data_IF_853563408927
#
_entry.id   IF_853563408927
#
_cell.length_a   1.000
_cell.length_b   1.000
_cell.length_c   1.000
_cell.angle_alpha   90.00
_cell.angle_beta   90.00
_cell.angle_gamma   90.00
#
_symmetry.space_group_name_H-M   'P 1'
#
loop_
_entity.id
_entity.type
_entity.pdbx_description
1 polymer ?
#
# COMPACT_ATOMS: atom_id res chain seq x y z
N UNK A 1 28.43 1.17 -58.82
CA UNK A 1 27.53 0.96 -59.70
C UNK A 1 26.59 -0.19 -60.00
N UNK A 2 25.54 -0.12 -60.37
CA UNK A 2 24.51 -1.18 -60.11
C UNK A 2 24.45 -2.54 -60.62
N UNK A 3 24.43 -3.49 -60.40
CA UNK A 3 23.70 -4.77 -61.46
C UNK A 3 22.69 -5.39 -60.75
N UNK A 4 21.40 -5.29 -61.20
CA UNK A 4 20.16 -6.13 -60.87
C UNK A 4 19.73 -6.37 -62.52
N UNK A 5 18.96 -7.58 -63.04
CA UNK A 5 18.55 -8.81 -62.03
C UNK A 5 18.46 -10.26 -62.51
N UNK A 6 18.52 -11.70 -62.23
CA UNK A 6 16.72 -11.80 -62.07
C UNK A 6 17.17 -14.06 -60.89
N UNK A 7 15.96 -14.24 -61.20
CA UNK A 7 15.69 -15.50 -60.50
C UNK A 7 15.69 -16.36 -61.31
N UNK A 8 15.33 -17.41 -60.61
CA UNK A 8 13.78 -18.15 -60.80
C UNK A 8 12.81 -18.82 -59.97
N UNK A 9 11.98 -18.81 -59.76
CA UNK A 9 10.43 -19.42 -59.31
C UNK A 9 10.65 -20.56 -58.63
N UNK A 10 10.12 -20.25 -57.39
CA UNK A 10 8.70 -21.30 -57.35
C UNK A 10 8.73 -22.67 -56.87
N UNK A 11 8.69 -23.32 -55.62
CA UNK A 11 7.90 -24.25 -55.34
C UNK A 11 8.08 -24.14 -53.99
N UNK A 12 7.32 -24.26 -52.38
CA UNK A 12 5.70 -24.01 -52.52
C UNK A 12 5.86 -25.60 -51.48
N UNK A 13 5.89 -25.10 -49.92
CA UNK A 13 4.67 -25.86 -49.17
C UNK A 13 5.05 -25.67 -47.85
N UNK A 14 3.94 -25.52 -47.03
CA UNK A 14 3.81 -25.46 -45.41
C UNK A 14 4.80 -25.40 -44.39
N UNK A 15 5.22 -24.31 -43.71
CA UNK A 15 5.72 -24.17 -42.05
C UNK A 15 5.18 -24.30 -41.15
N UNK A 16 5.39 -25.49 -40.59
CA UNK A 16 5.13 -25.49 -38.85
C UNK A 16 5.66 -24.77 -38.14
N UNK A 17 4.90 -24.02 -37.36
CA UNK A 17 5.24 -22.81 -36.24
C UNK A 17 5.64 -24.10 -35.28
N UNK A 18 7.24 -24.55 -34.76
CA UNK A 18 7.72 -24.51 -33.78
C UNK A 18 7.52 -23.98 -32.69
N UNK A 19 6.68 -23.80 -32.08
CA UNK A 19 6.52 -23.00 -30.96
C UNK A 19 7.43 -23.48 -29.66
N UNK A 20 8.27 -22.24 -29.77
CA UNK A 20 9.46 -22.68 -28.42
C UNK A 20 8.91 -22.49 -27.40
N UNK A 21 8.91 -23.69 -26.53
CA UNK A 21 8.49 -23.81 -24.98
C UNK A 21 9.27 -22.73 -24.20
N UNK A 22 8.59 -21.85 -23.83
CA UNK A 22 9.38 -20.56 -22.67
C UNK A 22 9.12 -21.56 -21.12
N UNK A 23 10.00 -21.91 -21.07
CA UNK A 23 10.65 -22.57 -19.64
C UNK A 23 10.23 -21.92 -18.53
N UNK A 24 8.73 -21.05 -18.22
CA UNK A 24 8.47 -20.34 -17.00
C UNK A 24 8.80 -20.73 -15.60
N UNK A 25 9.94 -20.09 -14.99
CA UNK A 25 10.23 -20.75 -13.99
C UNK A 25 8.76 -19.86 -12.69
N UNK A 26 8.34 -20.80 -12.16
CA UNK A 26 7.20 -20.40 -11.23
C UNK A 26 8.32 -19.29 -10.01
N UNK A 27 7.82 -18.17 -9.69
CA UNK A 27 8.72 -17.27 -8.57
C UNK A 27 8.19 -18.33 -7.06
N UNK A 28 8.48 -19.00 -6.93
CA UNK A 28 8.13 -19.60 -4.99
C UNK A 28 9.55 -18.25 -5.01
N UNK A 29 8.95 -17.34 -4.25
CA UNK A 29 9.70 -16.90 -2.94
C UNK A 29 9.41 -17.22 -1.46
N UNK A 30 10.33 -17.39 -0.79
CA UNK A 30 10.51 -18.00 0.94
C UNK A 30 9.06 -17.78 1.62
N UNK A 31 8.35 -18.82 1.84
CA UNK A 31 6.93 -18.84 2.91
C UNK A 31 6.40 -19.42 1.55
N UNK A 32 6.34 -19.74 0.94
CA UNK A 32 5.24 -21.17 0.14
C UNK A 32 4.11 -20.21 -0.62
N UNK A 33 4.14 -19.36 -0.41
CA UNK A 33 3.08 -17.99 -0.97
C UNK A 33 3.20 -18.32 -2.56
N UNK A 34 1.92 -18.69 -3.25
CA UNK A 34 1.87 -18.49 -4.85
C UNK A 34 1.68 -17.23 -5.12
N UNK A 35 2.43 -16.55 -5.91
CA UNK A 35 1.60 -15.35 -5.92
C UNK A 35 1.11 -15.69 -7.76
N UNK A 36 -0.17 -15.30 -7.53
CA UNK A 36 -0.97 -15.46 -9.09
C UNK A 36 -0.30 -14.42 -9.46
N UNK A 37 -0.52 -14.78 -11.42
CA UNK A 37 -0.58 -14.05 -12.32
C UNK A 37 -1.15 -12.69 -12.45
N UNK A 38 -2.93 -12.68 -11.79
CA UNK A 38 -3.59 -11.78 -11.64
C UNK A 38 -4.20 -11.75 -10.81
N UNK A 39 -4.92 -10.74 -10.86
CA UNK A 39 -6.19 -10.89 -9.39
C UNK A 39 -7.34 -11.75 -9.78
N UNK A 40 -8.45 -11.91 -8.62
CA UNK A 40 -9.45 -13.01 -8.77
C UNK A 40 -10.65 -12.41 -9.51
N UNK A 41 -10.12 -11.53 -10.65
CA UNK A 41 -10.87 -10.72 -11.57
C UNK A 41 -10.09 -11.05 -13.21
N UNK A 42 -9.21 -11.21 -13.01
CA UNK A 42 -8.54 -11.55 -14.32
C UNK A 42 -7.23 -10.34 -15.25
N UNK A 43 -7.40 -9.44 -13.99
CA UNK A 43 -6.53 -8.15 -14.42
C UNK A 43 -4.80 -8.11 -13.74
N UNK A 44 -4.09 -7.78 -14.17
CA UNK A 44 -2.62 -7.64 -13.78
C UNK A 44 -3.03 -6.92 -12.33
N UNK A 45 -2.32 -7.23 -11.42
CA UNK A 45 -2.30 -6.45 -10.16
C UNK A 45 -1.80 -4.62 -9.63
N UNK A 46 -2.53 -3.81 -9.56
CA UNK A 46 -1.74 -2.44 -9.68
C UNK A 46 -1.57 -2.07 -11.45
N UNK A 47 -2.58 -2.39 -12.06
CA UNK A 47 -2.20 -2.05 -13.26
C UNK A 47 -3.25 -0.57 -13.31
N UNK A 48 -2.43 0.47 -13.33
CA UNK A 48 -2.92 1.77 -13.51
C UNK A 48 -3.37 2.21 -15.08
N UNK A 49 -2.54 1.70 -15.38
CA UNK A 49 -2.81 2.01 -17.51
C UNK A 49 -3.97 1.43 -18.23
N UNK A 50 -4.28 -0.01 -17.44
CA UNK A 50 -4.95 -1.19 -17.99
C UNK A 50 -7.04 0.38 -18.00
N UNK A 51 -7.24 -0.53 -19.53
CA UNK A 51 -8.76 0.74 -19.44
C UNK A 51 -9.48 -0.80 -18.49
N UNK A 52 -10.47 -0.32 -17.47
CA UNK A 52 -11.20 -0.15 -16.92
C UNK A 52 -12.43 1.05 -15.78
N UNK A 53 -13.60 -0.01 -15.85
CA UNK A 53 -14.53 1.06 -15.21
C UNK A 53 -13.81 1.86 -13.82
N UNK A 54 -12.83 1.46 -13.35
CA UNK A 54 -12.31 2.04 -12.48
C UNK A 54 -11.33 2.90 -12.73
N UNK A 55 -10.29 3.19 -13.68
CA UNK A 55 -9.59 3.97 -13.80
C UNK A 55 -9.59 5.60 -14.06
N UNK A 56 -10.84 5.97 -14.57
CA UNK A 56 -11.35 7.49 -14.43
C UNK A 56 -11.27 7.73 -12.74
N UNK A 57 -12.14 7.28 -12.21
CA UNK A 57 -12.12 7.56 -10.28
C UNK A 57 -10.63 7.30 -10.03
N UNK A 58 -9.90 6.12 -10.09
CA UNK A 58 -8.82 6.12 -9.90
C UNK A 58 -7.80 7.13 -10.15
N UNK A 59 -7.64 8.04 -11.52
CA UNK A 59 -7.11 8.87 -12.01
C UNK A 59 -7.76 10.32 -11.55
N UNK A 60 -9.01 10.39 -11.32
CA UNK A 60 -9.26 11.81 -10.48
C UNK A 60 -9.23 11.39 -8.84
N UNK A 61 -8.75 10.59 -8.34
CA UNK A 61 -8.47 10.30 -6.89
C UNK A 61 -7.21 10.46 -6.70
N UNK A 62 -6.22 10.21 -7.54
CA UNK A 62 -4.86 10.57 -7.69
C UNK A 62 -4.61 12.26 -7.88
N UNK A 63 -5.28 12.61 -8.77
CA UNK A 63 -5.01 13.93 -8.95
C UNK A 63 -5.42 15.51 -7.93
N UNK A 64 -6.53 14.30 -7.32
CA UNK A 64 -6.36 15.29 -6.11
C UNK A 64 -5.42 15.21 -4.72
N UNK A 65 -5.03 14.29 -5.04
CA UNK A 65 -4.32 13.82 -3.89
C UNK A 65 -3.03 14.27 -3.90
N UNK A 66 -2.73 14.19 -4.82
CA UNK A 66 -0.91 14.88 -5.64
C UNK A 66 -1.03 16.24 -5.26
N UNK A 67 -2.47 17.04 -5.60
CA UNK A 67 -2.55 18.38 -5.73
C UNK A 67 -2.62 18.93 -4.42
N UNK A 68 -3.58 18.03 -2.88
CA UNK A 68 -3.67 18.52 -1.76
C UNK A 68 -2.80 18.28 -0.91
N UNK A 69 -2.12 17.17 -1.20
CA UNK A 69 -1.08 16.54 0.07
C UNK A 69 0.03 17.75 0.07
N UNK A 70 -0.23 19.08 0.50
CA UNK A 70 1.17 19.48 1.17
C UNK A 70 2.10 19.58 2.18
N UNK A 71 3.32 19.88 2.41
CA UNK A 71 4.09 20.09 3.54
C UNK A 71 2.85 20.53 4.92
N UNK A 72 2.64 21.65 4.41
CA UNK A 72 1.53 22.50 5.69
C UNK A 72 0.16 21.94 5.70
N UNK A 73 -0.77 21.44 4.97
CA UNK A 73 -1.59 20.67 5.31
C UNK A 73 -1.55 19.40 5.68
N UNK A 74 -0.36 18.48 5.57
CA UNK A 74 -0.19 17.40 6.06
C UNK A 74 0.03 17.54 7.59
N UNK A 75 1.04 18.37 7.98
CA UNK A 75 1.19 19.06 9.42
C UNK A 75 0.22 19.53 10.44
N UNK A 76 -0.93 20.32 8.98
CA UNK A 76 -1.93 20.41 9.98
C UNK A 76 -2.80 18.97 10.41
N UNK A 77 -2.90 18.32 9.68
CA UNK A 77 -3.63 16.88 9.85
C UNK A 77 -3.12 16.28 11.07
N UNK A 78 -1.59 16.12 10.82
CA UNK A 78 -0.88 15.21 12.11
C UNK A 78 -0.72 15.65 13.26
N UNK A 79 -1.35 17.30 13.41
CA UNK A 79 -1.35 18.50 14.77
C UNK A 79 -3.05 17.80 15.10
N UNK A 80 -4.12 17.80 14.46
CA UNK A 80 -5.25 17.80 14.56
C UNK A 80 -5.28 16.05 15.15
N UNK A 81 -5.40 15.67 14.18
CA UNK A 81 -5.31 14.07 14.77
C UNK A 81 -4.12 13.76 15.62
N UNK A 82 -3.36 14.02 15.96
CA UNK A 82 -2.48 13.80 16.90
C UNK A 82 -2.94 13.97 18.58
N UNK A 83 -3.84 14.55 18.38
CA UNK A 83 -4.60 15.21 20.00
C UNK A 83 -5.42 13.55 20.28
N UNK A 84 -5.86 12.92 19.73
CA UNK A 84 -6.85 11.55 19.71
C UNK A 84 -8.04 12.31 20.35
N UNK A 85 -8.80 12.23 19.89
CA UNK A 85 -10.21 13.27 20.06
C UNK A 85 -11.38 12.68 19.47
N UNK A 86 -11.48 11.66 18.51
CA UNK A 86 -12.07 11.03 17.87
C UNK A 86 -12.63 10.19 18.05
N UNK A 87 -12.83 9.38 19.43
CA UNK A 87 -13.57 8.31 20.04
C UNK A 87 -12.08 7.13 20.71
N UNK A 88 -13.02 6.85 21.83
CA UNK A 88 -12.52 5.49 22.38
C UNK A 88 -13.07 3.72 22.08
N UNK A 89 -12.68 3.33 21.74
CA UNK A 89 -12.82 1.93 21.29
C UNK A 89 -12.21 0.45 21.44
N UNK A 90 -12.47 -0.35 21.45
CA UNK A 90 -11.47 -1.59 21.15
C UNK A 90 -11.55 -1.59 20.01
N UNK A 91 -9.72 -2.58 19.60
CA UNK A 91 -9.63 -2.78 18.11
C UNK A 91 -10.64 -3.45 17.27
N UNK A 92 -11.31 -4.15 17.96
CA UNK A 92 -12.10 -5.15 17.51
C UNK A 92 -13.32 -4.36 16.79
N UNK A 93 -14.66 -3.45 17.46
CA UNK A 93 -15.06 -2.55 17.58
C UNK A 93 -15.04 -1.66 16.00
N UNK A 94 -13.29 -1.42 16.34
CA UNK A 94 -12.78 -0.45 14.62
C UNK A 94 -12.55 -1.14 13.86
N UNK A 95 -12.45 -2.58 13.67
CA UNK A 95 -12.76 -3.47 12.68
C UNK A 95 -13.51 -3.54 12.15
N UNK A 96 -15.04 -3.64 13.08
CA UNK A 96 -16.40 -3.90 12.51
C UNK A 96 -17.29 -2.70 12.09
N UNK A 97 -16.33 -1.34 11.73
CA UNK A 97 -16.83 -0.68 11.67
C UNK A 97 -16.30 0.01 10.29
N UNK A 98 -15.53 -1.07 9.87
CA UNK A 98 -14.80 -0.95 8.51
C UNK A 98 -15.60 -1.65 7.73
N UNK A 99 -16.93 -2.76 8.01
CA UNK A 99 -17.76 -3.11 7.19
C UNK A 99 -18.45 -2.38 6.38
N UNK A 100 -18.62 -0.72 6.52
CA UNK A 100 -18.94 -0.24 5.57
C UNK A 100 -18.35 0.82 4.89
N UNK A 101 -16.69 0.62 4.57
CA UNK A 101 -15.98 1.11 4.19
C UNK A 101 -15.74 0.46 2.58
N UNK A 102 -15.46 1.06 1.45
CA UNK A 102 -14.61 1.13 0.27
C UNK A 102 -13.77 1.86 -0.01
N UNK A 103 -12.79 1.40 -0.97
CA UNK A 103 -11.52 2.12 -1.09
C UNK A 103 -11.66 2.45 -2.47
N UNK A 104 -11.65 3.79 -2.82
CA UNK A 104 -11.80 4.36 -4.34
C UNK A 104 -10.20 4.60 -5.30
N UNK A 105 -8.87 4.30 -4.18
CA UNK A 105 -7.76 4.33 -4.91
C UNK A 105 -7.27 2.86 -4.99
N UNK A 106 -7.92 1.92 -4.67
CA UNK A 106 -7.29 0.29 -5.21
C UNK A 106 -8.13 0.53 -6.11
N UNK A 107 -7.21 -0.66 -7.07
CA UNK A 107 -7.86 -1.13 -8.73
C UNK A 107 -8.24 -2.45 -8.53
N UNK A 108 -7.79 -3.32 -7.59
CA UNK A 108 -8.01 -4.60 -7.18
C UNK A 108 -8.90 -4.79 -6.72
N UNK A 109 -9.29 -4.16 -5.35
CA UNK A 109 -10.59 -4.23 -4.59
C UNK A 109 -11.98 -4.50 -4.78
N UNK A 110 -12.62 -5.01 -5.08
CA UNK A 110 -13.87 -5.27 -5.68
C UNK A 110 -15.05 -4.97 -4.84
N UNK A 111 -16.66 -5.13 -4.94
CA UNK A 111 -17.37 -4.72 -4.06
C UNK A 111 -17.36 -4.86 -2.48
N UNK A 112 -16.40 -6.09 -2.27
CA UNK A 112 -16.20 -5.90 -0.29
C UNK A 112 -16.21 -5.22 0.46
N UNK A 113 -16.50 -5.98 1.60
CA UNK A 113 -16.07 -4.69 2.74
C UNK A 113 -14.73 -4.74 3.10
N UNK A 114 -13.76 -4.07 3.75
CA UNK A 114 -12.90 -3.35 4.04
C UNK A 114 -12.43 -4.51 5.23
N UNK A 115 -13.13 -4.20 5.87
CA UNK A 115 -13.17 -6.06 6.95
C UNK A 115 -12.30 -7.89 6.31
N UNK A 116 -12.93 -8.06 4.98
CA UNK A 116 -12.71 -8.92 4.55
C UNK A 116 -11.41 -8.82 3.60
N UNK A 117 -10.73 -8.04 3.36
CA UNK A 117 -9.43 -7.54 2.91
C UNK A 117 -8.62 -7.78 4.20
N UNK A 118 -8.55 -7.30 5.06
CA UNK A 118 -8.07 -7.31 6.80
C UNK A 118 -7.62 -8.68 7.06
N UNK A 119 -8.89 -9.85 6.95
CA UNK A 119 -8.86 -11.32 7.23
C UNK A 119 -8.07 -11.87 6.09
N UNK A 120 -8.13 -11.49 5.14
CA UNK A 120 -7.27 -11.99 3.81
C UNK A 120 -6.01 -12.16 3.87
N UNK A 121 -5.42 -11.11 4.40
CA UNK A 121 -3.84 -10.08 4.79
C UNK A 121 -3.80 -11.44 5.83
N UNK A 122 -4.79 -11.09 7.18
CA UNK A 122 -4.23 -11.70 8.55
C UNK A 122 -3.98 -13.14 8.10
N UNK A 123 -5.03 -13.91 7.51
CA UNK A 123 -5.19 -15.73 7.81
C UNK A 123 -4.11 -16.16 6.40
N UNK A 124 -3.77 -15.28 5.63
CA UNK A 124 -2.75 -15.75 4.69
C UNK A 124 -1.45 -15.90 4.98
N UNK A 125 -1.32 -14.38 5.90
CA UNK A 125 0.36 -14.35 6.84
C UNK A 125 0.35 -15.91 7.76
N UNK A 126 -0.76 -15.88 8.61
CA UNK A 126 -0.81 -16.84 9.96
C UNK A 126 -0.92 -18.20 9.46
N UNK A 127 -1.02 -18.63 7.83
CA UNK A 127 -0.96 -19.60 7.12
C UNK A 127 0.74 -20.04 7.15
N UNK A 128 1.34 -18.90 6.63
CA UNK A 128 2.96 -19.06 6.06
C UNK A 128 3.85 -19.02 6.91
N UNK A 129 3.35 -18.07 7.93
CA UNK A 129 3.99 -17.77 9.03
C UNK A 129 3.82 -17.55 10.29
N UNK A 130 3.18 -19.47 10.85
CA UNK A 130 2.30 -19.52 11.96
C UNK A 130 3.23 -19.10 13.62
N UNK A 131 4.24 -19.04 13.41
CA UNK A 131 4.63 -18.21 14.64
C UNK A 131 4.83 -17.15 15.22
N UNK A 132 4.32 -16.04 14.12
CA UNK A 132 4.78 -14.76 14.36
C UNK A 132 3.18 -14.07 14.25
N UNK A 133 2.42 -14.01 15.81
CA UNK A 133 1.36 -13.47 15.88
C UNK A 133 1.33 -12.28 15.73
N UNK A 134 2.61 -10.93 16.06
CA UNK A 134 2.69 -9.94 16.00
C UNK A 134 2.70 -9.49 14.41
N UNK A 135 2.63 -10.27 13.40
CA UNK A 135 2.49 -9.99 12.46
C UNK A 135 1.38 -10.31 11.62
N UNK A 136 0.57 -11.26 12.50
CA UNK A 136 -0.91 -11.55 12.05
C UNK A 136 -2.04 -10.42 12.52
N UNK A 137 -1.52 -10.15 13.90
CA UNK A 137 -2.15 -8.70 14.39
C UNK A 137 -1.87 -7.52 13.88
N UNK A 138 -0.85 -7.52 13.38
CA UNK A 138 -0.27 -5.76 12.38
C UNK A 138 -0.88 -6.34 10.86
N UNK A 139 -1.22 -7.57 10.60
CA UNK A 139 -2.09 -7.71 9.06
C UNK A 139 -3.25 -7.16 9.32
N UNK A 140 -4.25 -8.21 10.73
CA UNK A 140 -5.07 -7.41 11.12
C UNK A 140 -5.73 -6.07 11.33
N UNK A 141 -4.58 -5.18 11.50
CA UNK A 141 -4.74 -3.83 11.51
C UNK A 141 -4.13 -2.63 11.09
N UNK A 142 -3.30 -3.08 10.03
CA UNK A 142 -2.71 -1.94 8.90
C UNK A 142 -3.79 -1.05 8.34
N UNK A 143 -4.84 -1.55 7.95
CA UNK A 143 -6.27 -0.58 6.97
C UNK A 143 -6.91 -0.10 8.77
N UNK A 144 -6.51 -0.32 9.18
CA UNK A 144 -7.45 0.77 10.36
C UNK A 144 -7.77 2.00 11.00
N UNK A 145 -6.39 2.48 10.33
CA UNK A 145 -6.84 4.07 9.98
C UNK A 145 -7.57 4.29 8.65
N UNK A 146 -8.78 3.71 8.00
CA UNK A 146 -9.40 4.30 7.31
C UNK A 146 -10.39 4.12 7.71
N UNK A 147 -10.79 4.18 9.01
CA UNK A 147 -12.14 4.99 10.17
C UNK A 147 -12.22 5.95 9.64
N UNK A 148 -10.86 7.33 9.48
CA UNK A 148 -10.81 8.20 9.22
C UNK A 148 -12.17 8.67 7.94
N UNK A 149 -12.82 8.13 6.82
CA UNK A 149 -13.58 7.97 5.89
C UNK A 149 -15.28 8.34 7.05
N UNK A 150 -15.29 7.80 8.36
CA UNK A 150 -16.80 7.74 9.41
C UNK A 150 -16.71 9.22 9.44
N UNK A 151 -18.03 9.48 9.21
CA UNK A 151 -18.39 11.32 10.21
C UNK A 151 -17.87 10.80 11.66
N UNK A 152 -17.99 9.69 12.30
CA UNK A 152 -17.59 10.14 13.65
C UNK A 152 -16.31 10.18 13.41
N UNK A 153 -15.24 9.85 12.88
CA UNK A 153 -13.63 10.36 12.68
C UNK A 153 -13.46 11.73 12.13
N UNK A 154 -14.18 12.28 11.06
CA UNK A 154 -13.87 13.28 10.39
C UNK A 154 -14.77 13.12 9.23
N UNK A 155 -15.03 12.04 8.50
CA UNK A 155 -15.64 12.46 7.53
C UNK A 155 -15.02 13.01 6.44
N UNK A 156 -13.45 12.22 6.44
CA UNK A 156 -12.17 12.88 5.56
C UNK A 156 -12.78 12.31 3.86
N UNK A 157 -12.56 13.55 2.97
CA UNK A 157 -12.62 13.13 1.63
C UNK A 157 -11.37 11.64 1.13
N UNK A 158 -11.62 10.70 0.57
CA UNK A 158 -10.72 9.37 0.13
C UNK A 158 -9.49 10.08 0.12
N UNK A 159 -9.13 11.07 -0.75
CA UNK A 159 -7.73 11.47 -0.89
C UNK A 159 -6.71 11.88 0.18
N UNK A 160 -7.29 11.77 1.33
CA UNK A 160 -6.79 12.49 2.85
C UNK A 160 -6.84 10.79 3.70
N UNK A 161 -7.39 10.01 3.16
CA UNK A 161 -7.41 8.98 3.99
C UNK A 161 -6.52 7.47 3.18
N UNK A 162 -7.00 7.21 2.19
CA UNK A 162 -6.68 6.05 1.55
C UNK A 162 -5.26 6.13 0.15
N UNK A 163 -4.45 5.58 -0.73
CA UNK A 163 -3.66 5.55 -1.03
C UNK A 163 -2.53 5.27 -1.04
N UNK A 164 -1.87 5.24 -2.27
CA UNK A 164 -0.11 5.17 -2.31
C UNK A 164 0.46 6.91 -1.55
N UNK A 165 1.32 6.51 -0.34
CA UNK A 165 1.97 7.45 0.34
C UNK A 165 3.11 7.62 -0.56
N UNK A 166 3.82 8.93 -0.02
CA UNK A 166 4.43 9.59 -0.35
C UNK A 166 5.31 10.96 0.40
N UNK A 167 6.66 11.28 0.89
CA UNK A 167 7.06 12.44 1.49
C UNK A 167 6.65 13.43 1.16
N UNK A 168 6.31 14.00 1.74
CA UNK A 168 6.05 16.06 1.33
C UNK A 168 7.28 16.34 2.04
N UNK A 169 7.67 18.10 1.67
CA UNK A 169 8.35 18.69 2.16
C UNK A 169 9.78 18.20 1.49
N UNK A 170 10.21 17.39 0.45
CA UNK A 170 10.92 17.22 -0.31
C UNK A 170 10.75 16.80 -1.52
N UNK A 171 11.67 16.75 -3.03
CA UNK A 171 10.80 16.43 -3.88
C UNK A 171 10.07 14.92 -4.56
N UNK A 172 8.85 15.25 -5.24
CA UNK A 172 7.78 13.84 -5.44
C UNK A 172 9.25 13.10 -6.61
N UNK A 173 9.63 12.07 -6.71
CA UNK A 173 10.26 11.15 -7.23
C UNK A 173 9.21 10.46 -8.49
N UNK A 174 9.92 10.11 -9.25
CA UNK A 174 9.14 10.07 -10.51
C UNK A 174 8.23 8.42 -10.11
N UNK A 175 8.72 7.65 -9.85
CA UNK A 175 8.45 6.61 -9.11
C UNK A 175 7.34 6.45 -8.68
N UNK A 176 6.39 7.82 -8.08
CA UNK A 176 5.19 7.75 -7.37
C UNK A 176 4.10 7.94 -8.82
N UNK A 177 3.40 7.15 -8.32
CA UNK A 177 2.26 6.84 -9.68
C UNK A 177 1.53 7.77 -9.83
N UNK A 178 0.95 8.25 -10.93
CA UNK A 178 1.00 9.34 -11.66
C UNK A 178 1.30 10.28 -11.23
N UNK A 179 2.48 10.36 -11.37
CA UNK A 179 3.27 11.44 -10.99
C UNK A 179 3.11 13.10 -11.95
N UNK A 180 2.98 12.98 -12.62
CA UNK A 180 2.77 14.10 -13.94
C UNK A 180 1.51 15.14 -12.90
N UNK A 181 0.66 14.75 -12.07
CA UNK A 181 -0.27 15.38 -11.54
C UNK A 181 0.23 16.23 -10.01
N UNK A 182 1.60 16.19 -9.63
CA UNK A 182 2.18 16.92 -8.99
C UNK A 182 2.62 18.43 -9.46
N UNK A 183 2.24 18.43 -10.69
CA UNK A 183 2.83 19.90 -11.31
C UNK A 183 1.27 21.14 -10.62
N UNK A 184 0.42 20.42 -10.49
CA UNK A 184 -0.75 20.98 -9.66
C UNK A 184 -0.30 21.53 -7.94
N UNK A 185 0.76 20.63 -7.30
CA UNK A 185 0.77 20.80 -5.90
C UNK A 185 1.61 21.88 -6.06
N UNK A 186 1.54 23.02 -4.97
CA UNK A 186 1.97 24.62 -4.63
C UNK A 186 3.43 23.84 -3.43
N UNK A 187 3.87 22.87 -3.36
CA UNK A 187 5.32 22.15 -3.33
C UNK A 187 6.09 22.11 -4.15
N UNK A 188 5.65 21.47 -5.45
CA UNK A 188 6.04 21.05 -6.72
C UNK A 188 7.49 21.93 -7.07
N UNK A 189 6.98 23.58 -7.06
CA UNK A 189 7.47 24.63 -7.58
C UNK A 189 8.45 25.40 -6.07
N UNK A 190 8.14 24.87 -4.94
CA UNK A 190 8.45 25.33 -4.33
C UNK A 190 9.97 25.35 -4.02
N UNK A 191 10.77 26.19 -3.98
CA UNK A 191 12.19 25.75 -3.58
C UNK A 191 12.78 25.40 -1.83
N UNK A 192 12.27 25.70 -1.06
CA UNK A 192 12.73 24.66 0.29
C UNK A 192 12.22 23.93 0.43
N UNK A 193 11.43 22.81 -1.00
CA UNK A 193 10.78 21.50 -0.82
C UNK A 193 11.04 20.69 -2.58
N UNK A 194 11.53 21.71 -3.27
CA UNK A 194 11.66 21.01 -4.62
C UNK A 194 13.17 20.20 -4.59
N UNK A 195 13.80 20.47 -3.47
CA UNK A 195 15.10 19.41 -3.64
C UNK A 195 15.09 17.98 -3.31
N UNK A 196 16.31 17.62 -3.79
CA UNK A 196 16.62 16.06 -3.31
C UNK A 196 16.04 15.97 -1.35
N UNK A 197 16.42 16.68 -0.80
CA UNK A 197 16.10 16.67 0.61
C UNK A 197 15.23 17.30 1.20
N UNK A 198 14.92 18.59 0.46
CA UNK A 198 14.00 19.82 1.23
C UNK A 198 14.20 20.07 2.68
N UNK A 199 13.56 19.85 3.47
CA UNK A 199 13.45 20.35 4.61
C UNK A 199 14.53 19.20 5.91
N UNK A 200 14.46 17.84 4.83
CA UNK A 200 15.32 16.62 5.71
C UNK A 200 16.68 16.64 5.49
N UNK A 201 17.00 15.78 6.22
CA UNK A 201 18.57 15.39 5.79
C UNK A 201 19.31 13.98 5.81
N UNK A 202 20.39 13.68 4.93
CA UNK A 202 20.62 12.70 4.95
C UNK A 202 20.81 11.67 6.04
N UNK A 203 19.97 10.41 5.28
CA UNK A 203 19.62 9.10 6.64
C UNK A 203 19.67 9.81 7.89
N UNK A 204 18.24 10.46 7.90
CA UNK A 204 17.25 10.81 8.78
C UNK A 204 16.29 10.62 10.05
N UNK A 205 16.35 9.47 9.04
CA UNK A 205 15.16 8.31 9.26
C UNK A 205 14.04 8.56 8.98
N UNK A 206 13.53 7.38 8.24
CA UNK A 206 11.83 7.67 7.91
C UNK A 206 10.87 8.14 8.86
N UNK A 207 11.31 7.71 10.36
CA UNK A 207 10.51 8.36 11.43
C UNK A 207 10.49 9.68 11.56
N UNK A 208 11.21 10.13 10.88
CA UNK A 208 11.36 12.29 10.98
C UNK A 208 11.20 12.55 9.76
N UNK A 209 10.91 11.58 8.73
CA UNK A 209 10.29 12.10 7.54
C UNK A 209 8.48 12.34 7.82
N UNK A 210 8.56 13.19 7.21
CA UNK A 210 6.11 13.79 7.00
C UNK A 210 5.95 12.98 5.88
N UNK A 211 5.04 11.99 5.07
CA UNK A 211 4.35 11.33 4.65
C UNK A 211 3.73 12.11 4.68
N UNK A 212 2.59 11.66 3.18
CA UNK A 212 1.43 12.17 2.91
C UNK A 212 0.24 11.65 3.96
N UNK A 213 -0.24 12.49 4.73
CA UNK A 213 -1.25 12.22 5.15
C UNK A 213 -2.35 11.21 4.63
N UNK A 214 -2.45 10.30 5.55
CA UNK A 214 -3.32 8.80 5.54
C UNK A 214 -3.64 7.97 7.18
N UNK A 215 -4.28 6.87 5.99
CA UNK A 215 -4.33 5.41 7.29
C UNK A 215 -3.12 5.30 7.81
N UNK A 216 -2.46 4.86 7.06
CA UNK A 216 -0.70 4.63 7.44
C UNK A 216 -0.66 5.86 9.12
N UNK A 217 -0.38 6.83 8.59
CA UNK A 217 0.62 7.70 9.35
C UNK A 217 -0.72 8.13 10.76
N UNK A 218 -2.22 7.58 10.86
CA UNK A 218 -2.76 7.99 11.72
C UNK A 218 -3.24 6.50 12.39
N UNK A 219 -2.84 5.32 11.84
CA UNK A 219 -2.73 3.85 12.85
C UNK A 219 -1.48 3.88 13.22
N UNK A 220 -0.29 4.76 12.92
CA UNK A 220 1.11 4.24 13.55
C UNK A 220 0.62 5.55 14.83
N UNK A 221 0.04 7.03 14.39
CA UNK A 221 -0.09 7.38 15.77
C UNK A 221 -1.13 6.90 17.04
N UNK A 222 -2.34 6.48 16.48
CA UNK A 222 -3.22 5.41 17.78
C UNK A 222 -2.22 4.80 18.26
N UNK A 223 -1.38 3.76 17.48
CA UNK A 223 -0.79 3.18 18.22
C UNK A 223 0.53 3.77 18.85
N UNK A 224 1.05 4.43 19.08
CA UNK A 224 2.15 5.28 19.61
C UNK A 224 1.60 5.99 20.56
N UNK A 225 0.22 6.69 20.86
CA UNK A 225 0.01 7.34 21.66
C UNK A 225 -1.04 6.41 22.56
N UNK A 226 -1.11 5.14 22.06
CA UNK A 226 -2.08 3.66 23.24
C UNK A 226 -0.75 3.05 23.99
N UNK A 227 0.78 3.81 23.66
CA UNK A 227 1.99 2.95 24.09
C UNK A 227 1.94 1.65 24.17
N UNK A 228 1.97 1.06 22.58
CA UNK A 228 2.07 -0.33 22.44
C UNK A 228 3.31 -0.99 22.73
N UNK A 229 2.49 -2.44 22.79
CA UNK A 229 4.02 -3.60 23.08
C UNK A 229 4.13 -4.35 21.55
N UNK A 230 3.69 -3.53 20.40
CA UNK A 230 4.07 -3.84 19.45
C UNK A 230 5.67 -4.10 19.05
N UNK A 231 6.06 -4.77 18.07
CA UNK A 231 7.48 -4.34 17.32
C UNK A 231 7.83 -3.21 16.57
N UNK A 232 8.77 -2.90 16.39
CA UNK A 232 9.17 -2.07 15.48
C UNK A 232 8.64 -2.15 14.05
N UNK A 233 9.03 -3.67 13.81
CA UNK A 233 8.70 -4.22 12.28
C UNK A 233 6.71 -4.17 12.25
N UNK A 234 6.09 -4.43 13.23
CA UNK A 234 4.49 -4.16 12.89
C UNK A 234 4.54 -2.29 12.83
N UNK A 235 4.75 -1.24 13.83
CA UNK A 235 4.75 0.19 13.62
C UNK A 235 5.41 0.57 12.03
N UNK A 236 6.50 0.10 11.88
CA UNK A 236 7.60 0.55 10.41
C UNK A 236 6.22 -0.11 9.29
N UNK A 237 5.53 -1.50 9.41
CA UNK A 237 4.75 -1.95 8.34
C UNK A 237 3.13 -1.02 8.34
N UNK A 238 2.46 -0.82 9.59
CA UNK A 238 1.47 0.10 9.50
C UNK A 238 1.94 1.25 9.49
N UNK A 239 2.90 2.29 9.29
CA UNK A 239 3.27 3.44 8.69
C UNK A 239 3.90 3.30 7.67
N UNK A 240 4.04 2.84 6.72
CA UNK A 240 4.98 2.58 5.15
C UNK A 240 4.56 1.88 3.99
N UNK A 241 3.57 0.88 4.48
CA UNK A 241 2.73 -0.32 3.78
C UNK A 241 1.84 0.27 2.57
N UNK A 242 1.25 1.74 2.81
CA UNK A 242 1.47 2.57 1.33
C UNK A 242 2.49 2.89 1.11
N UNK A 243 3.55 3.12 1.04
CA UNK A 243 4.78 3.51 0.84
C UNK A 243 5.52 2.89 -0.82
N UNK A 244 4.86 2.85 -1.69
CA UNK A 244 5.05 1.72 -2.43
C UNK A 244 6.54 2.48 -3.23
N UNK A 245 6.41 3.44 -3.64
CA UNK A 245 7.37 4.40 -4.24
C UNK A 245 9.30 3.88 -3.27
N UNK A 246 9.24 3.40 -2.61
CA UNK A 246 10.28 2.93 -1.37
C UNK A 246 10.12 1.46 -1.41
N UNK A 247 9.36 0.83 -0.93
CA UNK A 247 9.54 -0.75 -0.65
C UNK A 247 9.53 -1.39 -1.94
N UNK A 248 8.63 -1.19 -3.40
CA UNK A 248 8.57 -1.50 -4.62
C UNK A 248 9.46 -0.65 -5.60
N UNK A 249 9.85 0.44 -6.04
CA UNK A 249 10.52 0.65 -6.26
C UNK A 249 11.63 1.75 -6.23
N UNK A 250 12.10 1.51 -4.33
CA UNK A 250 13.40 1.57 -4.25
C UNK A 250 13.95 2.87 -3.99
N UNK A 251 13.08 3.96 -4.77
CA UNK A 251 13.50 5.38 -4.42
C UNK A 251 13.37 5.57 -2.63
N UNK A 252 14.15 6.91 -1.96
CA UNK A 252 14.07 7.21 -0.62
C UNK A 252 14.98 6.90 -0.04
N UNK A 253 15.91 6.25 -0.41
CA UNK A 253 16.34 5.52 0.52
C UNK A 253 17.49 6.29 1.11
N UNK A 254 17.63 7.33 0.28
CA UNK A 254 18.63 8.22 1.35
C UNK A 254 18.46 9.10 2.60
N UNK A 255 17.14 9.01 2.85
CA UNK A 255 16.29 9.26 4.10
C UNK A 255 16.48 8.37 4.70
N UNK A 256 16.51 7.26 4.88
CA UNK A 256 16.77 5.82 5.67
C UNK A 256 17.51 5.86 6.36
N UNK A 257 17.03 5.23 7.48
CA UNK A 257 18.57 5.23 8.72
C UNK A 257 18.74 3.26 8.63
N UNK A 258 19.48 2.79 9.21
CA UNK A 258 19.71 1.19 9.51
C UNK A 258 18.71 0.53 9.80
N UNK A 259 18.03 1.09 11.00
CA UNK A 259 16.77 0.51 11.71
C UNK A 259 15.54 0.45 10.73
N UNK A 260 15.30 1.60 10.22
CA UNK A 260 14.89 1.40 8.65
C UNK A 260 15.13 0.05 7.40
N UNK A 261 16.26 0.22 7.24
CA UNK A 261 16.83 -1.01 5.97
C UNK A 261 16.23 -2.15 7.09
N UNK A 262 16.37 -2.82 7.96
CA UNK A 262 16.06 -3.88 9.09
C UNK A 262 14.24 -3.79 8.53
N UNK A 263 13.78 -3.05 9.21
CA UNK A 263 12.31 -3.27 8.72
C UNK A 263 11.63 -3.53 7.76
N UNK A 264 12.46 -3.03 7.10
CA UNK A 264 11.95 -2.96 5.67
C UNK A 264 11.67 -4.29 4.60
N UNK A 265 12.58 -5.04 5.14
CA UNK A 265 12.56 -6.18 4.96
C UNK A 265 11.23 -7.15 5.07
N UNK A 266 10.73 -6.73 6.48
CA UNK A 266 9.32 -7.25 7.14
C UNK A 266 8.02 -6.61 6.25
N UNK A 267 7.99 -5.34 5.73
CA UNK A 267 7.31 -4.49 4.94
C UNK A 267 7.56 -5.24 3.69
N UNK A 268 8.38 -5.98 3.29
CA UNK A 268 8.19 -6.64 1.74
C UNK A 268 7.52 -7.95 2.11
N UNK A 269 7.78 -8.54 2.84
CA UNK A 269 7.10 -9.79 3.16
C UNK A 269 5.76 -9.55 3.25
N UNK A 270 4.95 -8.25 4.09
CA UNK A 270 4.05 -8.25 4.61
C UNK A 270 3.10 -7.75 3.36
N UNK A 271 3.55 -6.86 2.45
CA UNK A 271 2.95 -6.14 1.16
C UNK A 271 2.40 -6.98 0.68
N UNK A 272 3.20 -8.57 -0.12
CA UNK A 272 2.90 -9.63 -0.74
C UNK A 272 1.22 -9.86 -0.52
N UNK A 273 1.40 -10.29 0.85
CA UNK A 273 0.29 -10.20 1.68
C UNK A 273 -1.29 -9.39 1.36
N UNK A 274 -0.70 -8.46 1.77
CA UNK A 274 -1.69 -7.37 1.50
C UNK A 274 -2.11 -6.96 -0.15
N UNK A 275 -1.25 -7.43 -0.98
CA UNK A 275 -1.20 -6.72 -2.22
C UNK A 275 -2.61 -8.61 -2.94
N UNK A 276 -1.61 -9.67 -2.59
CA UNK A 276 -2.15 -10.57 -3.23
C UNK A 276 -3.32 -11.78 -2.84
N UNK A 277 -3.23 -11.62 -1.54
CA UNK A 277 -4.09 -12.20 -0.55
C UNK A 277 -5.69 -11.80 -0.99
N UNK A 278 -5.84 -10.86 -1.70
CA UNK A 278 -7.38 -10.28 -2.33
C UNK A 278 -7.99 -11.29 -3.04
N UNK A 279 -9.05 -11.71 -2.61
CA UNK A 279 -9.80 -13.00 -2.71
C UNK A 279 -11.23 -12.98 -2.93
N UNK A 280 -12.19 -13.75 -4.05
CA UNK A 280 -13.42 -13.74 -3.74
C UNK A 280 -14.03 -14.86 -2.85
N UNK A 281 -13.09 -15.44 -1.89
CA UNK A 281 -13.40 -16.38 -1.02
C UNK A 281 -13.74 -15.34 0.22
N UNK A 282 -14.47 -15.57 0.82
CA UNK A 282 -14.81 -14.78 2.65
C UNK A 282 -14.19 -15.65 3.30
N UNK A 283 -13.88 -15.45 4.34
CA UNK A 283 -13.72 -15.68 5.74
C UNK A 283 -14.22 -15.53 6.37
N UNK A 284 -14.63 -16.74 7.11
CA UNK A 284 -15.64 -16.83 8.04
C UNK A 284 -15.36 -15.53 9.92
N UNK A 285 -15.84 -14.92 10.05
CA UNK A 285 -15.32 -13.91 10.66
C UNK A 285 -15.80 -14.71 12.08
N UNK A 286 -16.52 -15.37 12.22
CA UNK A 286 -17.02 -15.63 14.14
C UNK A 286 -16.12 -16.70 14.45
N UNK A 287 -15.98 -17.96 13.46
CA UNK A 287 -14.47 -18.81 13.34
C UNK A 287 -13.27 -18.05 13.67
N UNK A 288 -12.74 -17.20 12.81
CA UNK A 288 -11.19 -16.52 13.27
C UNK A 288 -11.25 -15.64 14.38
N UNK A 289 -12.29 -15.25 14.95
CA UNK A 289 -12.69 -13.69 16.00
C UNK A 289 -12.68 -14.16 17.12
N UNK A 290 -12.23 -15.35 17.92
CA UNK A 290 -11.27 -15.84 18.95
C UNK A 290 -10.16 -16.05 18.59
N UNK A 291 -9.61 -16.16 17.93
CA UNK A 291 -7.97 -16.23 17.53
C UNK A 291 -7.39 -14.84 17.65
N UNK A 292 -8.18 -13.85 16.85
CA UNK A 292 -7.65 -12.53 16.65
C UNK A 292 -8.23 -11.66 17.77
N UNK A 293 -8.96 -11.96 19.13
CA UNK A 293 -9.32 -11.39 20.23
C UNK A 293 -8.23 -11.72 21.23
N UNK A 294 -7.67 -12.67 20.93
CA UNK A 294 -6.60 -13.15 21.80
C UNK A 294 -5.41 -12.80 21.41
N UNK A 295 -4.87 -12.48 20.21
CA UNK A 295 -4.10 -11.37 19.72
C UNK A 295 -3.82 -10.16 20.31
N UNK A 296 -5.23 -9.58 20.12
CA UNK A 296 -5.54 -8.06 20.72
C UNK A 296 -5.16 -7.91 21.65
N UNK A 297 -5.73 -8.86 23.18
CA UNK A 297 -5.70 -9.10 24.45
C UNK A 297 -4.00 -9.16 24.65
N UNK A 298 -3.09 -9.40 23.95
CA UNK A 298 -1.63 -9.09 24.24
C UNK A 298 -1.39 -7.73 24.23
N UNK A 299 -1.75 -7.17 23.63
CA UNK A 299 -1.10 -5.56 23.00
C UNK A 299 -1.80 -4.55 23.55
N UNK A 300 -1.44 -3.34 23.95
CA UNK A 300 -1.92 -2.11 24.05
C UNK A 300 -1.99 -1.52 22.95
N UNK A 301 -3.25 -1.11 22.28
CA UNK A 301 -3.37 -0.30 21.15
C UNK A 301 -4.60 0.71 21.23
N UNK A 302 -5.43 0.42 22.63
CA UNK A 302 -6.64 0.71 23.11
C UNK A 302 -6.66 1.64 24.40
#
# INVERSE_FOLDING_TARGET
>A
MAILIQQPHYFGDEAEEIAASNNEKEMVLGGGFLVPKTNSFGHSFRDYEAESERQEGVQKFYRKNHSYQSYDFVKMMREEYGKMKRGEMSIWECFEMLSEVKDESDPDLDDQPQTHHLLQTAEAIRKDYPNQDWLHLTALIHDLGKVLLLPRFGGLPQWAVVGDTFPVGCRFDESIVHHKYFKENPDYNNPNFNTKYGVYSEKCGLDNVIMSWGHDDYMYLVAKKNNTTLPSASLFIIRYHSFYALHREGAYKHVMNDKDVENLKWLQIFNKYDLYSKSKVLIDVEEVKPYYLSLIAKVRIT
#
